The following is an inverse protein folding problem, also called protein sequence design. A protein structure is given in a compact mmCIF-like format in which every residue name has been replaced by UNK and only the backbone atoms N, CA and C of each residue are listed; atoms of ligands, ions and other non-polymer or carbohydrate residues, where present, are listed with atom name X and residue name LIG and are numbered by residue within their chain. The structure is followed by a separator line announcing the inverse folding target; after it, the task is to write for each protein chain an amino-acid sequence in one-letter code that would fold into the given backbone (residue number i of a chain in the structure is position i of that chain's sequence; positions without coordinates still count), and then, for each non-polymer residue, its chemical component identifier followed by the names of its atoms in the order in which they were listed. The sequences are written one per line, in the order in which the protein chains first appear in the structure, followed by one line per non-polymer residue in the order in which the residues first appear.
data_IF_143923462759
#
_entry.id   IF_143923462759
#
_cell.length_a   1.000
_cell.length_b   1.000
_cell.length_c   1.000
_cell.angle_alpha   90.00
_cell.angle_beta   90.00
_cell.angle_gamma   90.00
#
_symmetry.space_group_name_H-M   'P 1'
#
loop_
_entity.id
_entity.type
_entity.pdbx_description
1 polymer ?
#
# COMPACT_ATOMS: atom_id res chain seq x y z
N UNK A 1 5.69 -20.35 15.14
CA UNK A 1 4.42 -19.74 14.49
C UNK A 1 3.37 -19.75 15.55
N UNK A 2 3.44 -18.36 15.35
CA UNK A 2 1.99 -17.95 16.46
C UNK A 2 1.01 -17.78 16.08
N UNK A 3 -0.15 -18.77 16.99
CA UNK A 3 -1.74 -18.73 16.94
C UNK A 3 -2.15 -17.59 17.69
N UNK A 4 -3.19 -17.43 16.95
CA UNK A 4 -4.35 -16.50 18.04
C UNK A 4 -6.04 -17.14 17.96
N UNK A 5 -6.39 -16.99 18.30
CA UNK A 5 -7.76 -17.52 18.60
C UNK A 5 -8.99 -16.54 19.26
N UNK A 6 -9.66 -16.27 18.27
CA UNK A 6 -10.58 -15.00 18.10
C UNK A 6 -11.62 -16.14 18.27
N UNK A 7 -12.39 -15.79 19.80
CA UNK A 7 -13.68 -16.80 19.68
C UNK A 7 -14.62 -15.27 20.62
N UNK A 8 -15.85 -16.49 20.16
CA UNK A 8 -17.21 -15.97 20.75
C UNK A 8 -17.81 -14.87 19.77
N UNK A 9 -17.16 -14.44 18.56
CA UNK A 9 -17.38 -13.71 17.59
C UNK A 9 -19.17 -13.66 17.54
N UNK A 10 -20.19 -12.26 17.79
CA UNK A 10 -20.97 -12.75 17.83
C UNK A 10 -21.74 -12.73 16.59
N UNK A 11 -20.93 -12.26 15.72
CA UNK A 11 -20.99 -13.10 14.19
C UNK A 11 -20.14 -12.47 13.31
N UNK A 12 -19.60 -13.73 12.29
CA UNK A 12 -18.34 -13.20 11.32
C UNK A 12 -18.80 -13.48 10.20
N UNK A 13 -18.85 -12.67 9.46
CA UNK A 13 -19.28 -12.40 7.76
C UNK A 13 -17.94 -12.24 7.44
N UNK A 14 -17.84 -13.54 6.34
CA UNK A 14 -17.01 -14.04 5.67
C UNK A 14 -16.57 -13.74 4.71
N UNK A 15 -17.63 -12.84 3.93
CA UNK A 15 -17.67 -12.40 1.97
C UNK A 15 -16.90 -13.28 1.22
N UNK A 16 -17.10 -14.74 1.27
CA UNK A 16 -16.85 -15.95 0.65
C UNK A 16 -17.87 -16.06 -0.16
N UNK A 17 -17.45 -16.88 -1.52
CA UNK A 17 -18.58 -16.97 -2.39
C UNK A 17 -19.56 -17.47 -2.11
N UNK A 18 -20.38 -18.02 -0.64
CA UNK A 18 -21.20 -18.48 -0.05
C UNK A 18 -21.94 -17.05 0.92
N UNK A 19 -21.29 -16.19 0.77
CA UNK A 19 -21.98 -14.94 1.56
C UNK A 19 -22.32 -15.34 3.44
N UNK A 20 -21.34 -16.62 3.55
CA UNK A 20 -21.93 -16.86 5.20
C UNK A 20 -21.82 -16.43 6.13
N UNK A 21 -22.70 -16.06 7.01
CA UNK A 21 -22.37 -15.83 8.31
C UNK A 21 -22.73 -16.51 9.56
N UNK A 22 -21.56 -16.59 10.19
CA UNK A 22 -21.50 -17.62 11.53
C UNK A 22 -21.88 -17.04 12.71
N UNK A 23 -23.18 -17.30 13.79
CA UNK A 23 -22.75 -16.97 14.57
C UNK A 23 -22.64 -17.35 16.27
N UNK A 24 -21.94 -16.94 17.31
CA UNK A 24 -20.98 -17.43 18.14
C UNK A 24 -19.61 -18.54 17.53
N UNK A 25 -19.06 -17.62 16.60
CA UNK A 25 -18.02 -18.54 16.12
C UNK A 25 -17.26 -18.21 16.63
N UNK A 26 -15.58 -18.74 16.21
CA UNK A 26 -14.45 -18.84 16.36
C UNK A 26 -13.75 -18.59 15.19
N UNK A 27 -12.45 -17.85 15.06
CA UNK A 27 -11.34 -17.84 14.06
C UNK A 27 -10.32 -18.15 14.75
N UNK A 28 -9.60 -19.17 14.09
CA UNK A 28 -8.11 -19.38 14.55
C UNK A 28 -7.11 -18.73 13.17
N UNK A 29 -5.93 -17.91 13.80
CA UNK A 29 -5.15 -17.06 13.19
C UNK A 29 -4.06 -18.01 13.18
N UNK A 30 -3.11 -18.06 12.09
CA UNK A 30 -1.52 -19.04 12.54
C UNK A 30 -0.87 -18.20 11.97
N UNK A 31 0.32 -17.57 12.63
CA UNK A 31 1.01 -16.08 12.03
C UNK A 31 0.21 -14.92 11.09
N UNK A 32 -0.29 -15.39 9.39
CA UNK A 32 -0.55 -14.57 8.58
C UNK A 32 -1.83 -14.43 7.82
N UNK A 33 -2.27 -16.14 8.80
CA UNK A 33 -3.15 -17.13 7.56
C UNK A 33 -4.56 -17.24 8.52
N UNK A 34 -5.82 -17.53 8.36
CA UNK A 34 -6.74 -17.82 8.77
C UNK A 34 -6.66 -19.29 7.92
N UNK A 35 -6.52 -20.14 9.47
CA UNK A 35 -6.54 -21.37 9.01
C UNK A 35 -8.31 -22.50 9.81
N UNK A 36 -8.74 -21.54 10.45
CA UNK A 36 -10.06 -22.20 10.95
C UNK A 36 -11.20 -21.46 11.02
N UNK A 37 -12.20 -21.65 10.61
CA UNK A 37 -13.51 -20.29 10.93
C UNK A 37 -14.58 -21.51 11.67
N UNK A 38 -15.22 -21.12 12.41
CA UNK A 38 -16.50 -22.10 12.88
C UNK A 38 -16.96 -22.24 14.47
N UNK A 39 -17.27 -23.07 15.24
CA UNK A 39 -17.96 -23.03 15.90
C UNK A 39 -16.73 -23.90 16.74
N UNK A 40 -15.93 -24.88 16.85
CA UNK A 40 -15.21 -25.36 17.63
C UNK A 40 -13.65 -24.35 17.91
N UNK A 41 -14.04 -24.39 19.48
CA UNK A 41 -13.18 -23.78 20.29
C UNK A 41 -11.51 -24.81 20.20
N UNK A 42 -10.54 -23.78 19.93
CA UNK A 42 -9.07 -24.49 19.53
C UNK A 42 -7.86 -23.79 20.03
N UNK A 43 -6.88 -24.10 20.88
CA UNK A 43 -5.25 -23.89 21.08
C UNK A 43 -5.43 -23.12 20.21
N UNK A 44 -4.62 -22.21 21.51
CA UNK A 44 -3.57 -21.02 20.67
C UNK A 44 -2.67 -20.05 21.53
N UNK A 45 -1.73 -19.86 21.43
CA UNK A 45 -1.14 -18.56 22.19
C UNK A 45 -1.14 -17.53 22.74
N UNK A 46 -2.24 -17.19 21.68
CA UNK A 46 -3.12 -15.72 22.11
C UNK A 46 -4.44 -16.27 21.97
N UNK A 47 -5.47 -15.15 22.73
CA UNK A 47 -6.35 -15.37 22.69
C UNK A 47 -7.48 -14.10 22.69
N UNK A 48 -8.41 -13.65 21.78
CA UNK A 48 -9.09 -12.49 21.86
C UNK A 48 -10.73 -12.71 22.09
N UNK A 49 -11.53 -12.28 23.12
CA UNK A 49 -12.65 -12.50 23.61
C UNK A 49 -13.43 -11.85 21.94
N UNK A 50 -13.84 -12.01 21.78
CA UNK A 50 -15.08 -11.26 20.53
C UNK A 50 -16.40 -10.79 20.75
N UNK A 51 -16.81 -11.93 21.75
CA UNK A 51 -18.32 -11.82 22.88
C UNK A 51 -19.52 -10.71 22.51
N UNK A 52 -18.77 -9.15 22.15
CA UNK A 52 -19.17 -8.19 21.82
C UNK A 52 -19.29 -7.76 20.05
N UNK A 53 -18.54 -8.28 19.32
CA UNK A 53 -17.81 -7.92 18.30
C UNK A 53 -18.57 -8.41 17.15
N UNK A 54 -18.53 -8.27 15.73
CA UNK A 54 -18.77 -8.47 14.75
C UNK A 54 -18.00 -8.31 13.80
N UNK A 55 -17.52 -9.48 13.05
CA UNK A 55 -15.93 -9.65 12.39
C UNK A 55 -16.23 -9.77 10.93
N UNK A 56 -15.22 -9.07 10.50
CA UNK A 56 -15.19 -9.02 9.10
C UNK A 56 -13.90 -9.21 8.63
N UNK A 57 -13.39 -9.29 7.26
CA UNK A 57 -12.10 -9.71 6.22
C UNK A 57 -11.53 -8.04 6.67
N UNK A 58 -10.17 -7.97 6.76
CA UNK A 58 -9.84 -6.66 6.64
C UNK A 58 -9.80 -5.85 4.95
N UNK A 59 -10.64 -4.25 5.61
CA UNK A 59 -10.81 -3.70 3.71
C UNK A 59 -9.32 -3.85 3.00
N UNK A 60 -9.45 -3.82 2.10
CA UNK A 60 -8.38 -4.07 0.93
C UNK A 60 -8.47 -2.69 -0.08
N UNK A 61 -7.66 -1.92 0.42
CA UNK A 61 -7.41 -0.29 -0.74
C UNK A 61 -6.84 -0.57 -1.58
N UNK A 62 -6.89 -0.75 -3.11
CA UNK A 62 -6.34 -0.74 -4.55
C UNK A 62 -6.23 0.51 -5.12
N UNK A 63 -6.21 1.76 -4.33
CA UNK A 63 -5.63 3.28 -5.36
C UNK A 63 -5.07 3.91 -3.85
N UNK A 64 -3.78 4.09 -3.84
CA UNK A 64 -3.26 5.57 -2.90
C UNK A 64 -1.96 5.88 -3.57
N UNK A 65 -1.56 6.91 -2.98
CA UNK A 65 -0.41 8.05 -3.42
C UNK A 65 0.09 8.66 -1.80
N UNK A 66 0.72 7.01 -1.52
CA UNK A 66 1.54 7.56 0.30
C UNK A 66 2.45 8.73 0.38
N UNK A 67 3.32 9.19 -0.52
CA UNK A 67 3.89 10.55 -0.78
C UNK A 67 3.11 11.54 -0.34
N UNK A 68 1.85 11.47 -1.64
CA UNK A 68 1.08 12.59 -0.91
C UNK A 68 0.37 12.92 0.06
N UNK A 69 0.72 12.02 1.25
CA UNK A 69 -0.29 12.54 2.31
C UNK A 69 0.62 13.78 3.20
N UNK A 70 1.67 14.20 2.80
CA UNK A 70 2.12 15.68 3.19
C UNK A 70 1.85 16.21 2.90
N UNK A 71 1.15 16.53 1.25
CA UNK A 71 0.41 17.82 0.65
C UNK A 71 -0.73 17.69 0.36
N UNK A 72 -1.28 16.59 1.54
CA UNK A 72 -3.10 17.08 1.81
C UNK A 72 -2.92 18.40 2.51
N UNK A 73 -4.70 18.99 2.09
CA UNK A 73 -4.70 20.28 2.51
C UNK A 73 -4.35 21.13 2.16
N UNK A 74 -3.38 21.10 1.46
CA UNK A 74 -2.80 22.09 1.05
C UNK A 74 -3.27 23.65 0.51
N UNK A 75 -3.32 24.85 1.02
CA UNK A 75 -4.17 25.49 0.51
C UNK A 75 -3.57 26.08 -0.84
N UNK A 76 -2.84 26.27 -1.52
CA UNK A 76 -2.51 26.49 -2.12
C UNK A 76 -3.04 26.00 -3.57
N UNK A 77 -3.56 24.25 -3.56
CA UNK A 77 -3.92 23.79 -4.59
C UNK A 77 -5.05 22.81 -4.42
N UNK A 78 -6.11 23.82 -3.35
CA UNK A 78 -7.20 23.87 -2.98
C UNK A 78 -8.35 23.88 -4.30
N UNK A 79 -9.37 22.85 -4.76
CA UNK A 79 -10.38 23.49 -6.28
C UNK A 79 -9.59 23.36 -7.04
N UNK A 80 -8.18 23.59 -7.40
CA UNK A 80 -7.27 22.94 -8.52
C UNK A 80 -7.76 22.34 -9.65
N UNK A 81 -8.38 22.32 -10.74
CA UNK A 81 -8.14 21.32 -11.18
C UNK A 81 -6.54 20.32 -11.63
N UNK A 82 -7.01 19.23 -12.44
CA UNK A 82 -6.15 18.14 -12.50
C UNK A 82 -4.13 18.24 -12.73
N UNK A 83 -4.89 18.95 -14.11
CA UNK A 83 -3.06 20.00 -14.39
C UNK A 83 -2.67 20.62 -13.77
N UNK A 84 -3.05 22.11 -13.57
CA UNK A 84 -2.74 22.63 -13.12
C UNK A 84 -2.25 21.77 -11.25
N UNK A 85 -3.20 21.36 -10.42
CA UNK A 85 -3.03 20.70 -9.34
C UNK A 85 -1.50 20.02 -9.19
N UNK A 86 -1.01 18.99 -10.56
CA UNK A 86 0.04 18.84 -10.47
C UNK A 86 1.44 19.75 -10.77
N UNK A 87 1.31 20.30 -11.43
CA UNK A 87 2.29 21.42 -12.02
C UNK A 87 2.79 21.81 -10.40
N UNK A 88 1.77 22.38 -9.79
CA UNK A 88 2.29 22.98 -8.47
C UNK A 88 2.46 22.09 -7.39
N UNK A 89 2.02 20.74 -7.09
CA UNK A 89 2.50 19.49 -6.44
C UNK A 89 3.93 19.26 -6.97
N UNK A 90 3.89 19.07 -8.30
CA UNK A 90 5.54 18.61 -8.57
C UNK A 90 6.53 19.52 -8.31
N UNK A 91 6.34 21.08 -8.13
CA UNK A 91 7.57 21.68 -7.54
C UNK A 91 7.79 21.45 -5.92
N UNK A 92 6.97 20.65 -5.26
CA UNK A 92 7.12 20.51 -3.99
C UNK A 92 7.71 18.85 -4.05
N UNK A 93 6.87 17.90 -4.39
CA UNK A 93 7.85 16.95 -4.62
C UNK A 93 8.73 16.28 -5.11
N UNK A 94 9.38 17.32 -6.00
CA UNK A 94 11.09 17.36 -6.02
C UNK A 94 11.97 17.30 -5.31
N UNK A 95 11.34 17.49 -3.96
CA UNK A 95 12.11 17.91 -2.48
C UNK A 95 11.98 16.19 -1.79
N UNK A 96 11.26 15.37 -2.40
CA UNK A 96 10.72 13.99 -1.47
C UNK A 96 12.33 13.36 -1.47
N UNK A 97 12.68 12.80 -0.41
CA UNK A 97 13.79 11.99 0.04
C UNK A 97 12.98 11.23 0.79
N UNK A 98 13.83 9.76 0.63
CA UNK A 98 13.60 8.52 1.59
C UNK A 98 13.22 8.40 2.79
N UNK A 99 13.10 9.80 3.83
CA UNK A 99 12.74 9.68 4.57
C UNK A 99 11.28 10.63 4.90
N UNK A 100 11.44 11.04 3.88
CA UNK A 100 9.48 11.75 3.38
C UNK A 100 8.93 10.43 3.23
N UNK A 101 9.54 9.67 2.30
CA UNK A 101 8.30 8.46 1.79
C UNK A 101 8.29 7.32 2.78
N UNK A 102 9.35 7.46 3.51
CA UNK A 102 9.23 6.28 4.98
C UNK A 102 7.78 7.25 5.90
N UNK A 103 8.04 8.15 6.14
CA UNK A 103 7.36 8.42 7.00
C UNK A 103 5.81 9.12 6.94
N UNK A 104 5.78 9.05 4.94
CA UNK A 104 4.23 9.50 4.58
C UNK A 104 3.73 8.28 4.77
N UNK A 105 4.78 7.06 4.21
CA UNK A 105 4.05 5.74 4.26
C UNK A 105 3.43 5.09 5.42
N UNK A 106 4.16 5.47 6.27
CA UNK A 106 3.50 5.20 7.92
C UNK A 106 2.36 6.05 8.21
N UNK A 107 2.77 7.39 8.21
CA UNK A 107 1.30 7.87 8.49
C UNK A 107 -0.29 7.10 7.29
N UNK A 108 0.10 6.95 6.44
CA UNK A 108 -0.93 6.88 5.12
C UNK A 108 -1.35 5.29 5.48
N UNK A 109 -0.68 4.58 5.88
CA UNK A 109 -1.07 3.13 6.00
C UNK A 109 -1.43 2.86 7.58
N UNK A 110 -0.43 3.50 8.58
CA UNK A 110 -1.26 3.68 10.00
C UNK A 110 -2.50 4.17 9.63
N UNK A 111 -2.72 5.28 9.50
CA UNK A 111 -4.31 5.57 9.10
C UNK A 111 -5.14 4.47 9.00
N UNK A 112 -4.81 3.81 7.21
CA UNK A 112 -5.43 2.93 6.37
C UNK A 112 -5.90 1.85 7.75
N UNK A 113 -4.95 1.50 8.31
CA UNK A 113 -4.96 0.18 9.25
C UNK A 113 -5.89 0.71 10.80
N UNK A 114 -5.93 2.17 11.06
CA UNK A 114 -7.28 2.04 12.05
C UNK A 114 -8.68 2.01 11.44
N UNK A 115 -8.72 2.57 10.37
CA UNK A 115 -9.87 2.01 9.63
C UNK A 115 -10.18 0.42 9.05
N UNK A 116 -9.85 -0.28 9.25
CA UNK A 116 -9.70 -1.56 9.33
C UNK A 116 -8.85 -1.69 7.67
N UNK A 117 -8.37 -1.03 7.16
CA UNK A 117 -8.03 -1.69 6.23
C UNK A 117 -6.48 -2.73 6.26
N UNK A 118 -6.44 -3.56 5.86
CA UNK A 118 -4.96 -4.62 5.86
C UNK A 118 -4.24 -4.53 4.81
N UNK A 119 -4.96 -4.39 3.34
CA UNK A 119 -4.23 -4.52 2.30
C UNK A 119 -3.79 -3.35 1.51
N UNK A 120 -3.06 -2.59 1.31
CA UNK A 120 -2.67 -1.64 0.30
C UNK A 120 -2.14 -1.53 -0.69
N UNK A 121 -2.67 -1.13 -1.92
CA UNK A 121 -2.10 -1.25 -3.34
C UNK A 121 -1.42 0.53 -3.53
N UNK A 122 -0.17 1.16 -3.13
CA UNK A 122 -0.24 2.49 -3.56
C UNK A 122 0.91 1.96 -4.73
N UNK A 123 0.36 3.57 -5.69
CA UNK A 123 1.09 4.16 -6.65
C UNK A 123 1.84 5.30 -6.54
N UNK A 124 3.41 5.08 -6.53
CA UNK A 124 4.57 5.76 -6.44
C UNK A 124 5.05 5.83 -7.83
N UNK A 125 4.94 7.05 -8.25
CA UNK A 125 5.41 7.45 -9.48
C UNK A 125 6.27 8.52 -9.71
N UNK A 126 7.05 9.26 -8.56
CA UNK A 126 7.16 10.43 -9.00
C UNK A 126 9.14 10.23 -8.08
N UNK A 127 9.66 10.34 -8.78
CA UNK A 127 11.19 9.81 -8.61
C UNK A 127 12.04 10.91 -9.37
N UNK A 128 12.49 12.07 -7.86
CA UNK A 128 13.88 13.00 -8.17
C UNK A 128 14.72 11.76 -9.13
N UNK A 129 15.82 12.33 -10.08
CA UNK A 129 16.46 11.82 -10.26
C UNK A 129 18.04 11.85 -9.68
N UNK A 130 17.94 12.09 -8.37
CA UNK A 130 18.82 12.06 -7.14
C UNK A 130 18.47 11.57 -6.32
N UNK A 131 18.61 10.32 -5.16
CA UNK A 131 18.74 10.04 -4.12
C UNK A 131 16.86 9.32 -4.24
N UNK A 132 16.71 8.99 -5.00
CA UNK A 132 15.29 7.95 -5.54
C UNK A 132 15.00 6.79 -5.31
N UNK A 133 16.78 6.23 -5.48
CA UNK A 133 16.95 4.48 -5.62
C UNK A 133 16.40 3.43 -4.44
N UNK A 134 15.90 4.04 -3.31
CA UNK A 134 15.41 3.24 -2.67
C UNK A 134 13.84 3.84 -2.02
N UNK A 135 13.43 4.58 -2.52
CA UNK A 135 12.03 4.89 -2.00
C UNK A 135 11.00 3.98 -2.18
N UNK A 136 10.79 2.77 -2.75
CA UNK A 136 9.87 1.80 -2.90
C UNK A 136 10.34 1.24 -1.59
N UNK A 137 11.36 0.31 -1.56
CA UNK A 137 12.36 0.18 -0.41
C UNK A 137 11.90 0.72 0.75
N UNK A 138 11.37 2.01 1.24
CA UNK A 138 11.04 2.54 2.12
C UNK A 138 9.56 2.25 2.35
N UNK A 139 8.65 2.54 1.36
CA UNK A 139 7.55 1.74 1.16
C UNK A 139 7.44 0.64 1.91
N UNK A 140 7.68 -0.48 1.48
CA UNK A 140 7.92 -1.61 2.37
C UNK A 140 8.82 -1.82 3.36
N UNK A 141 9.82 -1.06 4.02
CA UNK A 141 9.99 -0.73 5.23
C UNK A 141 8.85 -0.04 6.42
N UNK A 142 8.10 0.33 5.83
CA UNK A 142 6.78 1.17 6.89
C UNK A 142 5.98 0.33 7.09
N UNK A 143 5.80 -0.59 5.89
CA UNK A 143 4.33 -1.79 5.43
C UNK A 143 4.76 -2.39 6.57
N UNK A 144 6.46 -3.28 6.37
CA UNK A 144 6.61 -4.20 7.65
C UNK A 144 6.40 -3.80 8.85
N UNK A 145 6.93 -2.59 9.45
CA UNK A 145 6.86 -2.24 10.68
C UNK A 145 5.23 -1.96 10.87
N UNK A 146 4.28 -1.99 10.49
CA UNK A 146 2.89 -1.92 10.60
C UNK A 146 2.46 -3.09 10.46
N UNK A 147 3.13 -4.11 10.08
CA UNK A 147 2.27 -5.42 9.48
C UNK A 147 1.14 -5.57 8.11
N UNK A 148 0.95 -4.44 7.80
CA UNK A 148 0.03 -4.57 6.48
C UNK A 148 0.52 -5.35 5.55
N UNK A 149 -0.14 -6.33 4.57
CA UNK A 149 -0.20 -6.53 2.91
C UNK A 149 0.09 -5.12 2.11
N UNK A 150 1.39 -5.40 1.93
CA UNK A 150 1.58 -4.15 0.55
C UNK A 150 1.75 -4.35 -0.64
N UNK A 151 1.32 -3.81 -2.04
CA UNK A 151 1.32 -4.04 -3.20
C UNK A 151 2.08 -3.00 -3.79
N UNK A 152 3.52 -2.98 -3.52
CA UNK A 152 3.83 -1.64 -4.08
C UNK A 152 4.18 -1.37 -5.64
N UNK A 153 3.35 -0.38 -6.49
CA UNK A 153 3.43 -0.20 -7.76
C UNK A 153 4.46 0.73 -8.23
N UNK A 154 5.54 0.49 -8.38
CA UNK A 154 7.19 1.10 -9.23
C UNK A 154 6.12 1.75 -10.83
N UNK A 155 5.51 3.20 -10.40
CA UNK A 155 4.90 4.12 -11.33
C UNK A 155 6.44 4.30 -12.11
N UNK A 156 6.27 5.41 -13.08
CA UNK A 156 7.47 5.99 -13.72
C UNK A 156 6.96 6.87 -14.87
N UNK A 157 7.41 7.55 -15.08
CA UNK A 157 7.49 9.31 -15.83
C UNK A 157 8.47 9.20 -16.43
N UNK A 158 8.32 8.90 -17.83
CA UNK A 158 10.18 9.14 -18.85
C UNK A 158 10.14 10.28 -20.00
N UNK A 159 8.89 10.80 -19.92
CA UNK A 159 8.68 12.35 -20.80
C UNK A 159 8.70 13.29 -19.74
N UNK A 160 9.62 14.42 -19.78
CA UNK A 160 9.32 15.52 -18.89
C UNK A 160 8.95 17.23 -20.19
N UNK A 161 9.07 18.14 -19.40
CA UNK A 161 8.85 19.11 -20.17
C UNK A 161 9.00 19.21 -21.44
N UNK A 162 10.79 19.31 -21.39
CA UNK A 162 11.48 19.45 -22.83
C UNK A 162 10.98 18.39 -23.76
N UNK A 163 10.33 16.96 -23.61
CA UNK A 163 9.67 16.40 -24.61
C UNK A 163 8.20 15.98 -24.63
N UNK A 164 7.81 17.73 -24.35
CA UNK A 164 6.37 17.60 -24.19
C UNK A 164 5.43 17.11 -23.33
N UNK A 165 6.01 16.80 -22.51
CA UNK A 165 5.16 15.64 -21.10
C UNK A 165 4.86 17.25 -19.92
N UNK A 166 3.97 16.38 -18.97
CA UNK A 166 3.67 17.33 -18.17
C UNK A 166 4.98 17.41 -16.64
N UNK A 167 5.37 16.92 -16.40
CA UNK A 167 6.50 16.46 -15.42
C UNK A 167 7.67 17.35 -15.57
N UNK A 168 8.24 18.18 -14.77
CA UNK A 168 9.69 18.51 -14.52
C UNK A 168 10.84 17.76 -15.01
N UNK A 169 11.69 17.93 -15.97
CA UNK A 169 12.31 17.01 -16.28
C UNK A 169 13.31 16.65 -15.66
N UNK A 170 13.92 16.62 -14.24
CA UNK A 170 14.01 16.76 -12.89
C UNK A 170 13.35 15.34 -12.28
N UNK A 171 11.85 15.22 -12.09
CA UNK A 171 11.19 14.22 -12.08
C UNK A 171 10.58 13.27 -13.45
N UNK A 172 11.66 12.99 -14.15
CA UNK A 172 11.36 11.92 -14.95
C UNK A 172 13.06 11.15 -15.19
N UNK A 173 12.80 9.96 -15.51
CA UNK A 173 14.19 9.22 -15.51
C UNK A 173 14.08 8.03 -16.90
N UNK A 174 15.20 8.15 -17.53
CA UNK A 174 15.45 7.36 -18.61
C UNK A 174 14.60 5.87 -18.66
N UNK A 175 14.33 5.20 -19.45
CA UNK A 175 13.65 3.61 -19.56
C UNK A 175 14.48 2.63 -18.83
N UNK A 176 15.93 2.90 -19.22
CA UNK A 176 17.11 1.81 -18.65
C UNK A 176 16.84 2.12 -17.30
N UNK A 177 17.19 3.49 -16.84
CA UNK A 177 16.49 3.13 -15.14
C UNK A 177 15.82 2.29 -14.57
N UNK A 178 14.44 3.20 -15.47
CA UNK A 178 13.31 2.45 -15.01
C UNK A 178 13.20 0.76 -14.92
N UNK A 179 13.70 0.27 -15.83
CA UNK A 179 13.67 -1.27 -16.03
C UNK A 179 14.36 -1.79 -15.39
N UNK A 180 15.42 -1.23 -15.01
CA UNK A 180 16.64 -2.20 -13.60
C UNK A 180 16.09 -1.57 -12.07
N UNK A 181 15.57 -0.28 -11.94
CA UNK A 181 15.01 -0.54 -10.72
C UNK A 181 14.10 -1.48 -10.56
N UNK A 182 13.06 -1.76 -11.56
CA UNK A 182 11.48 -2.56 -11.97
C UNK A 182 12.40 -4.09 -11.67
N UNK A 183 13.43 -4.07 -12.56
CA UNK A 183 13.82 -5.86 -12.05
C UNK A 183 14.55 -6.20 -10.76
N UNK A 184 15.07 -5.02 -10.03
CA UNK A 184 15.64 -5.09 -8.89
C UNK A 184 14.75 -5.25 -7.43
N UNK A 185 13.45 -4.42 -7.71
CA UNK A 185 12.27 -4.52 -6.85
C UNK A 185 11.61 -6.04 -6.66
N UNK A 186 11.19 -6.26 -8.12
CA UNK A 186 10.89 -7.69 -8.54
C UNK A 186 12.02 -8.93 -7.47
N UNK A 187 13.09 -8.57 -8.17
CA UNK A 187 13.96 -9.94 -7.46
C UNK A 187 13.95 -9.55 -6.04
N UNK A 188 14.03 -8.75 -5.16
CA UNK A 188 14.16 -8.17 -3.74
C UNK A 188 12.59 -8.41 -3.16
N UNK A 189 11.41 -8.10 -3.56
CA UNK A 189 10.58 -8.17 -2.62
C UNK A 189 9.38 -8.67 -3.33
N UNK A 190 9.16 -9.01 -4.50
CA UNK A 190 8.07 -9.88 -5.21
C UNK A 190 7.99 -11.13 -4.43
N UNK A 191 7.21 -11.82 -3.88
CA UNK A 191 6.51 -12.95 -3.75
C UNK A 191 5.26 -13.37 -3.95
N UNK A 192 5.14 -14.43 -4.79
CA UNK A 192 4.65 -15.60 -5.64
C UNK A 192 3.57 -16.41 -4.66
N UNK A 193 3.92 -16.50 -3.45
CA UNK A 193 3.49 -17.42 -2.62
C UNK A 193 1.95 -16.97 -2.49
N UNK A 194 0.96 -18.05 -1.79
CA UNK A 194 0.16 -17.65 -1.13
C UNK A 194 -0.06 -16.79 -0.09
N UNK A 195 -0.90 -16.01 0.01
CA UNK A 195 -0.53 -15.14 1.33
C UNK A 195 0.23 -14.12 1.67
N UNK A 196 1.29 -14.06 0.20
CA UNK A 196 2.52 -13.02 0.56
C UNK A 196 1.65 -12.07 1.24
N UNK A 197 3.28 -11.43 2.06
CA UNK A 197 2.94 -9.92 2.51
C UNK A 197 3.60 -8.94 1.33
N UNK A 198 3.95 -9.50 -0.12
CA UNK A 198 4.51 -8.24 -0.48
C UNK A 198 4.43 -8.69 -1.53
N UNK A 199 3.99 -8.03 -2.45
CA UNK A 199 4.05 -7.70 -3.99
C UNK A 199 4.60 -6.39 -4.78
N UNK A 200 4.89 -6.52 -5.91
CA UNK A 200 5.44 -5.30 -7.06
C UNK A 200 4.47 -5.45 -8.43
N UNK A 201 4.27 -4.75 -8.45
CA UNK A 201 3.46 -4.10 -10.07
C UNK A 201 4.37 -3.11 -10.50
N UNK A 202 4.26 -2.78 -12.15
CA UNK A 202 4.75 -2.23 -12.59
C UNK A 202 3.45 -1.45 -13.19
N UNK A 203 3.62 0.26 -13.15
CA UNK A 203 2.82 0.97 -13.99
C UNK A 203 3.06 2.84 -14.09
N UNK A 204 3.50 2.21 -15.50
CA UNK A 204 3.88 3.68 -16.22
C UNK A 204 2.63 4.54 -16.25
N UNK A 205 3.09 6.03 -15.66
CA UNK A 205 2.25 6.71 -15.22
C UNK A 205 1.08 6.86 -15.86
N UNK A 206 1.30 7.66 -16.77
CA UNK A 206 -0.16 8.46 -17.86
C UNK A 206 0.67 9.11 -19.41
N UNK A 207 -0.15 8.63 -20.40
CA UNK A 207 -0.28 9.11 -21.35
C UNK A 207 0.75 10.71 -21.76
N UNK A 208 0.91 11.61 -21.18
CA UNK A 208 1.18 12.86 -21.08
C UNK A 208 2.86 12.47 -20.04
N UNK A 209 3.23 11.44 -19.51
CA UNK A 209 4.48 11.74 -18.55
C UNK A 209 5.25 10.19 -18.93
N UNK A 210 4.88 9.57 -19.95
CA UNK A 210 5.38 8.49 -20.65
C UNK A 210 5.76 8.94 -22.02
N UNK A 211 6.69 7.56 -22.25
CA UNK A 211 7.19 7.40 -23.92
C UNK A 211 6.58 6.46 -24.03
#
# INVERSE_FOLDING_TARGET
MATTLIRNAQAIVTVDREDRVLRNGNILVEDNIIRYIGPAERAADCVIDASHCFIYPGLVNTHHHLYQTFTRNLPQVQNMELFPWLRTLYEIWRGLDEDCIYNSSLVGLGELLKYGCTTCMDHHYVFPKVGSEHFIDQQFRAADQLGVRFHATRGSMSRGRSDGGLPPDDLVQDVDTILKDSQRLVEKFHDTSRFSMHQVALAPCSPFSVT
#
